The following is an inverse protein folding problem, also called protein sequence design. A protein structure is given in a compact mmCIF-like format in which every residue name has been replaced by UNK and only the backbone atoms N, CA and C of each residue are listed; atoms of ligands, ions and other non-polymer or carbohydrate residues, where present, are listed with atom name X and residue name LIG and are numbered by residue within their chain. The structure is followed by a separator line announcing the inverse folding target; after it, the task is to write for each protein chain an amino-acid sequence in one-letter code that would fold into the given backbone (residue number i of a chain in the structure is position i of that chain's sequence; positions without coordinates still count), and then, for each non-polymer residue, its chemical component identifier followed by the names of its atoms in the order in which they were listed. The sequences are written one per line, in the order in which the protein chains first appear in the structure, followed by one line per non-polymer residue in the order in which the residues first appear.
data_IF_790978600005
#
_entry.id   IF_790978600005
#
_cell.length_a   1.000
_cell.length_b   1.000
_cell.length_c   1.000
_cell.angle_alpha   90.00
_cell.angle_beta   90.00
_cell.angle_gamma   90.00
#
_symmetry.space_group_name_H-M   'P 1'
#
loop_
_entity.id
_entity.type
_entity.pdbx_description
1 polymer ?
#
# COMPACT_ATOMS: atom_id res chain seq x y z
N UNK A 1 -10.46 27.68 14.30
CA UNK A 1 -11.87 27.36 12.72
C UNK A 1 -10.89 27.17 11.94
N UNK A 2 -11.15 25.47 12.09
CA UNK A 2 -10.69 24.56 10.54
C UNK A 2 -11.88 23.95 10.31
N UNK A 3 -12.26 24.51 9.34
CA UNK A 3 -13.10 24.04 8.49
C UNK A 3 -12.87 22.81 7.99
N UNK A 4 -13.25 21.93 8.45
CA UNK A 4 -13.64 20.44 8.00
C UNK A 4 -14.16 20.17 6.51
N UNK A 5 -13.78 19.74 5.24
CA UNK A 5 -14.51 19.42 4.03
C UNK A 5 -15.25 18.11 4.54
N UNK A 6 -15.88 18.09 5.00
CA UNK A 6 -17.23 17.30 5.60
C UNK A 6 -17.69 17.39 3.84
N UNK A 7 -17.90 15.89 2.92
CA UNK A 7 -18.96 16.07 1.96
C UNK A 7 -19.71 15.14 2.45
N UNK A 8 -21.08 15.50 1.53
CA UNK A 8 -22.24 15.02 2.04
C UNK A 8 -22.26 13.50 1.37
N UNK A 9 -21.59 13.06 1.28
CA UNK A 9 -21.64 11.77 0.37
C UNK A 9 -21.59 10.53 1.50
N UNK A 10 -22.26 9.63 0.97
CA UNK A 10 -22.19 8.27 2.20
C UNK A 10 -22.00 7.07 0.85
N UNK A 11 -21.41 6.31 1.29
CA UNK A 11 -20.59 5.21 0.35
C UNK A 11 -20.82 3.75 1.30
N UNK A 12 -22.43 3.00 0.42
CA UNK A 12 -22.12 1.92 0.76
C UNK A 12 -21.87 0.44 0.19
N UNK A 13 -20.95 0.13 0.52
CA UNK A 13 -20.17 -1.16 -0.24
C UNK A 13 -21.09 -2.44 0.21
N UNK A 14 -21.80 -3.56 -0.81
CA UNK A 14 -22.08 -5.07 -0.13
C UNK A 14 -21.38 -5.51 -0.86
N UNK A 15 -21.00 -6.91 -0.32
CA UNK A 15 -20.24 -7.85 -0.92
C UNK A 15 -20.33 -8.84 -0.03
N UNK A 16 -20.34 -9.96 -1.33
CA UNK A 16 -20.63 -11.42 -0.62
C UNK A 16 -18.96 -12.05 -0.16
N UNK A 17 -18.75 -12.06 1.16
CA UNK A 17 -17.34 -12.66 2.10
C UNK A 17 -17.66 -14.24 1.28
N UNK A 18 -18.74 -15.10 1.30
CA UNK A 18 -18.68 -16.93 1.64
C UNK A 18 -19.78 -16.69 0.96
N UNK A 19 -20.12 -18.21 0.74
CA UNK A 19 -21.41 -19.03 0.50
C UNK A 19 -22.82 -18.48 1.43
N UNK A 20 -23.37 -17.72 1.18
CA UNK A 20 -24.51 -16.95 1.79
C UNK A 20 -24.25 -16.26 2.45
N UNK A 21 -22.66 -15.65 2.60
CA UNK A 21 -22.42 -14.74 3.54
C UNK A 21 -22.31 -13.04 2.45
N UNK A 22 -23.41 -11.90 3.32
CA UNK A 22 -23.58 -10.91 3.04
C UNK A 22 -22.60 -9.61 3.70
N UNK A 23 -22.02 -9.13 3.09
CA UNK A 23 -20.81 -7.69 3.72
C UNK A 23 -21.33 -6.52 3.80
N UNK A 24 -21.34 -5.97 4.51
CA UNK A 24 -21.84 -4.32 4.35
C UNK A 24 -20.87 -2.92 4.91
N UNK A 25 -20.29 -2.88 4.08
CA UNK A 25 -19.19 -1.75 4.72
C UNK A 25 -19.56 -0.08 4.28
N UNK A 26 -19.75 0.62 5.21
CA UNK A 26 -20.30 2.20 5.24
C UNK A 26 -18.99 2.92 5.74
N UNK A 27 -19.05 4.27 4.45
CA UNK A 27 -18.38 5.19 4.65
C UNK A 27 -19.52 6.07 4.67
N UNK A 28 -19.23 7.33 5.91
CA UNK A 28 -19.98 8.29 5.88
C UNK A 28 -18.97 9.38 5.57
N UNK A 29 -19.17 10.80 4.45
CA UNK A 29 -19.06 11.80 4.74
C UNK A 29 -17.37 12.00 4.13
N UNK A 30 -17.02 11.00 3.57
CA UNK A 30 -15.43 11.02 3.09
C UNK A 30 -15.41 11.25 1.30
N UNK A 31 -14.29 12.32 0.92
CA UNK A 31 -14.26 12.35 -0.37
C UNK A 31 -14.17 11.18 -1.20
N UNK A 32 -14.34 11.37 -2.57
CA UNK A 32 -14.58 10.32 -3.56
C UNK A 32 -13.44 9.45 -3.79
N UNK A 33 -12.47 10.25 -3.95
CA UNK A 33 -10.70 9.54 -3.69
C UNK A 33 -10.21 8.39 -2.97
N UNK A 34 -10.98 9.43 -1.17
CA UNK A 34 -10.74 8.31 0.04
C UNK A 34 -11.79 7.03 -0.08
N UNK A 35 -13.21 7.46 -0.58
CA UNK A 35 -13.65 6.29 -0.94
C UNK A 35 -13.47 5.17 -1.96
N UNK A 36 -12.66 5.32 -2.46
CA UNK A 36 -11.78 4.79 -3.81
C UNK A 36 -10.86 4.05 -3.38
N UNK A 37 -9.94 4.25 -2.57
CA UNK A 37 -9.08 3.92 -1.55
C UNK A 37 -9.48 3.02 -0.47
N UNK A 38 -10.83 3.21 0.18
CA UNK A 38 -11.18 2.57 0.92
C UNK A 38 -11.84 1.01 0.29
N UNK A 39 -12.47 1.21 -0.96
CA UNK A 39 -12.90 0.12 -1.81
C UNK A 39 -11.43 -0.65 -2.13
N UNK A 40 -10.70 -0.12 -2.71
CA UNK A 40 -9.55 -0.71 -3.42
C UNK A 40 -9.07 -1.85 -1.79
N UNK A 41 -8.74 -1.50 -0.47
CA UNK A 41 -8.28 -2.11 0.35
C UNK A 41 -9.53 -2.93 0.82
N UNK A 42 -10.80 -2.93 0.50
CA UNK A 42 -11.68 -3.92 0.99
C UNK A 42 -11.53 -5.25 -0.36
N UNK A 43 -11.62 -4.92 -1.67
CA UNK A 43 -11.44 -6.32 -2.97
C UNK A 43 -9.86 -6.70 -2.29
N UNK A 44 -8.99 -6.10 -1.78
CA UNK A 44 -7.67 -6.67 -1.51
C UNK A 44 -8.05 -7.61 -0.07
N UNK A 45 -8.99 -7.58 0.44
CA UNK A 45 -8.99 -8.50 1.49
C UNK A 45 -10.49 -9.58 1.67
N UNK A 46 -10.69 -9.37 0.03
CA UNK A 46 -11.60 -10.55 0.10
C UNK A 46 -10.87 -11.57 -1.26
N UNK A 47 -11.19 -13.09 -0.48
CA UNK A 47 -10.61 -14.36 -1.47
C UNK A 47 -10.64 -14.00 -2.88
N UNK A 48 -11.83 -13.85 -2.97
CA UNK A 48 -12.69 -14.28 -4.25
C UNK A 48 -13.79 -12.96 -4.12
N UNK A 49 -13.89 -11.89 -5.02
CA UNK A 49 -14.66 -10.86 -5.41
C UNK A 49 -15.80 -11.03 -5.99
N UNK A 50 -16.81 -11.69 -5.31
CA UNK A 50 -18.13 -12.02 -5.70
C UNK A 50 -18.87 -10.47 -5.64
N UNK A 51 -19.71 -10.66 -7.00
CA UNK A 51 -20.82 -9.43 -6.56
C UNK A 51 -20.61 -8.13 -5.74
N UNK A 52 -20.88 -6.97 -6.19
CA UNK A 52 -20.79 -5.95 -5.57
C UNK A 52 -21.36 -5.12 -5.99
N UNK A 53 -22.42 -4.17 -4.73
CA UNK A 53 -23.32 -3.32 -4.76
C UNK A 53 -22.80 -2.06 -4.10
N UNK A 54 -22.31 -1.06 -4.91
CA UNK A 54 -21.91 0.58 -4.73
C UNK A 54 -23.42 0.91 -4.36
N UNK A 55 -23.83 1.58 -3.45
CA UNK A 55 -24.79 3.04 -3.54
C UNK A 55 -23.89 4.13 -2.88
N UNK A 56 -24.06 5.15 -3.49
CA UNK A 56 -23.72 6.30 -2.94
C UNK A 56 -24.88 7.33 -3.30
N UNK A 57 -25.21 8.12 -1.65
CA UNK A 57 -26.13 8.98 -1.45
C UNK A 57 -25.37 10.24 -1.18
N UNK A 58 -25.84 11.31 -2.33
CA UNK A 58 -25.72 12.73 -1.69
C UNK A 58 -26.69 13.12 -0.90
N UNK A 59 -26.62 13.26 0.52
CA UNK A 59 -27.60 13.48 1.58
C UNK A 59 -28.01 15.17 0.94
N UNK A 60 -27.14 16.02 0.67
CA UNK A 60 -27.63 17.22 0.01
C UNK A 60 -28.62 17.30 -0.90
N UNK A 61 -28.54 16.39 -1.97
CA UNK A 61 -29.38 16.72 -3.28
C UNK A 61 -30.64 15.15 -2.95
N UNK A 62 -30.61 14.84 -1.69
CA UNK A 62 -31.32 13.45 -1.23
C UNK A 62 -31.49 12.52 -2.73
N UNK A 63 -30.74 12.51 -3.67
CA UNK A 63 -30.07 11.59 -4.53
C UNK A 63 -29.64 10.08 -4.34
N UNK A 64 -30.16 9.29 -4.60
CA UNK A 64 -29.03 7.73 -4.40
C UNK A 64 -28.85 7.02 -5.81
N UNK A 65 -27.45 7.09 -5.79
CA UNK A 65 -27.31 6.28 -7.21
C UNK A 65 -26.62 5.07 -6.75
N UNK A 66 -26.49 3.75 -7.16
CA UNK A 66 -26.37 2.88 -7.21
C UNK A 66 -26.38 1.66 -8.61
N UNK A 67 -25.06 1.41 -8.01
CA UNK A 67 -23.98 0.78 -9.55
C UNK A 67 -23.47 -0.90 -8.42
N UNK A 68 -24.06 -1.65 -9.29
CA UNK A 68 -23.91 -3.48 -9.27
C UNK A 68 -22.77 -4.38 -10.11
N UNK A 69 -21.83 -4.99 -10.18
CA UNK A 69 -20.88 -5.29 -10.25
C UNK A 69 -21.02 -6.99 -10.30
N UNK A 70 -21.17 -7.66 -11.20
CA UNK A 70 -21.86 -8.86 -11.29
C UNK A 70 -20.62 -9.95 -11.78
N UNK A 71 -19.54 -9.87 -11.45
CA UNK A 71 -18.26 -10.79 -11.36
C UNK A 71 -16.90 -9.94 -12.31
N UNK A 72 -16.25 -10.45 -12.90
CA UNK A 72 -14.80 -9.27 -13.34
C UNK A 72 -13.61 -9.19 -12.43
N UNK A 73 -12.68 -8.97 -13.00
CA UNK A 73 -11.46 -8.98 -12.35
C UNK A 73 -11.25 -7.58 -11.37
N UNK A 74 -10.49 -7.67 -10.64
CA UNK A 74 -10.34 -6.36 -9.63
C UNK A 74 -10.41 -5.05 -10.27
N UNK A 75 -9.23 -5.51 -11.13
CA UNK A 75 -9.22 -3.99 -12.02
C UNK A 75 -10.13 -3.70 -12.98
N UNK A 76 -11.24 -4.29 -13.34
CA UNK A 76 -12.20 -4.14 -13.68
C UNK A 76 -13.63 -3.23 -12.99
N UNK A 77 -13.15 -4.09 -11.91
CA UNK A 77 -14.28 -3.37 -10.83
C UNK A 77 -13.49 -2.02 -9.97
N UNK A 78 -12.47 -1.67 -9.99
CA UNK A 78 -11.77 -0.67 -9.76
C UNK A 78 -12.25 0.65 -10.54
N UNK A 79 -11.59 0.08 -12.05
CA UNK A 79 -12.07 1.14 -13.02
C UNK A 79 -13.60 1.65 -13.03
N UNK A 80 -14.32 0.89 -12.98
CA UNK A 80 -16.45 0.70 -13.03
C UNK A 80 -16.32 1.52 -12.03
N UNK A 81 -15.93 1.46 -10.68
CA UNK A 81 -16.47 2.27 -9.41
C UNK A 81 -15.80 3.57 -10.14
N UNK A 82 -14.34 4.05 -10.34
CA UNK A 82 -13.85 5.36 -10.49
C UNK A 82 -14.99 6.13 -11.93
N UNK A 83 -15.43 5.56 -12.66
CA UNK A 83 -16.09 6.05 -13.85
C UNK A 83 -17.33 5.85 -13.18
N UNK A 84 -18.03 5.74 -12.12
CA UNK A 84 -19.11 5.71 -11.45
C UNK A 84 -19.08 6.86 -10.40
N UNK A 85 -18.05 7.03 -9.58
CA UNK A 85 -17.94 8.36 -9.04
C UNK A 85 -17.87 9.24 -9.72
N UNK A 86 -17.39 9.76 -10.66
CA UNK A 86 -16.81 10.87 -11.96
C UNK A 86 -18.58 10.99 -12.43
N UNK A 87 -19.29 10.20 -12.62
CA UNK A 87 -20.35 10.87 -12.99
C UNK A 87 -21.04 11.03 -12.04
N UNK A 88 -21.51 10.19 -10.99
CA UNK A 88 -22.46 10.20 -9.67
C UNK A 88 -22.02 11.95 -9.10
N UNK A 89 -20.61 12.06 -8.88
CA UNK A 89 -20.15 13.06 -8.22
C UNK A 89 -19.71 14.63 -8.73
N UNK A 90 -19.88 14.58 -9.90
CA UNK A 90 -18.88 15.12 -11.11
C UNK A 90 -17.51 15.23 -10.40
N UNK A 91 -16.55 14.82 -10.41
CA UNK A 91 -15.43 14.82 -10.15
C UNK A 91 -14.70 14.31 -10.92
N UNK A 92 -13.58 14.60 -11.78
CA UNK A 92 -13.07 14.87 -12.82
C UNK A 92 -11.96 13.55 -11.87
N UNK A 93 -11.92 12.58 -11.82
CA UNK A 93 -10.21 12.13 -11.44
C UNK A 93 -9.07 12.27 -12.99
N UNK A 94 -8.20 13.20 -12.40
CA UNK A 94 -7.42 13.53 -13.30
C UNK A 94 -5.98 12.23 -13.76
N UNK A 95 -6.21 11.73 -14.76
CA UNK A 95 -5.61 10.53 -15.06
C UNK A 95 -3.82 11.11 -14.95
N UNK A 96 -3.18 11.24 -13.77
CA UNK A 96 -2.06 11.40 -13.94
C UNK A 96 -1.53 10.13 -14.90
N UNK A 97 -1.25 9.99 -15.56
CA UNK A 97 -0.10 9.37 -16.45
C UNK A 97 0.81 8.46 -15.63
N UNK A 98 0.70 8.38 -14.18
CA UNK A 98 1.28 7.00 -13.61
C UNK A 98 0.77 5.42 -13.94
N UNK A 99 1.69 4.79 -14.64
CA UNK A 99 0.63 3.73 -14.97
C UNK A 99 0.48 2.76 -14.27
N UNK A 100 -0.82 3.08 -13.17
CA UNK A 100 -1.29 2.44 -12.32
C UNK A 100 -1.67 1.24 -12.94
N UNK A 101 -0.84 0.29 -13.24
CA UNK A 101 -1.30 -1.09 -13.72
C UNK A 101 -1.25 -1.56 -11.80
N UNK A 102 -2.47 -1.62 -11.40
CA UNK A 102 -2.80 -2.86 -10.45
C UNK A 102 -2.65 -4.00 -10.81
N UNK A 103 -1.70 -4.55 -11.50
CA UNK A 103 -1.03 -5.76 -11.84
C UNK A 103 -0.99 -6.17 -10.20
N UNK A 104 -1.45 -7.02 -9.99
CA UNK A 104 -0.40 -8.11 -9.09
C UNK A 104 0.75 -8.37 -9.94
N UNK A 105 1.68 -7.79 -9.94
CA UNK A 105 2.95 -7.75 -10.58
C UNK A 105 3.44 -9.02 -9.84
N UNK A 106 3.76 -10.32 -10.31
CA UNK A 106 4.17 -10.79 -10.20
C UNK A 106 5.67 -9.78 -9.73
N UNK A 107 6.13 -9.83 -8.36
CA UNK A 107 6.98 -8.52 -7.91
C UNK A 107 8.49 -8.66 -8.94
N UNK A 108 8.21 -7.80 -9.76
CA UNK A 108 9.44 -8.37 -10.39
C UNK A 108 10.70 -7.68 -10.16
N UNK A 109 10.76 -8.04 -8.78
CA UNK A 109 12.13 -7.66 -7.69
C UNK A 109 13.30 -7.67 -8.98
N UNK A 110 13.89 -8.00 -10.14
CA UNK A 110 14.71 -7.83 -11.49
C UNK A 110 14.30 -6.57 -11.66
N UNK A 111 13.17 -6.29 -11.99
CA UNK A 111 13.46 -4.50 -11.81
C UNK A 111 13.32 -3.49 -11.06
N UNK A 112 13.22 -3.91 -9.56
CA UNK A 112 13.28 -2.70 -8.70
C UNK A 112 14.87 -2.08 -8.38
N UNK A 113 14.83 -0.91 -8.18
CA UNK A 113 16.67 -0.64 -7.97
C UNK A 113 16.96 -0.55 -6.95
N UNK A 114 18.25 -1.21 -6.70
CA UNK A 114 18.81 -1.48 -5.29
C UNK A 114 18.56 -0.22 -4.23
N UNK A 115 17.98 0.34 -4.39
CA UNK A 115 17.54 1.54 -3.47
C UNK A 115 16.11 0.69 -2.93
N UNK A 116 14.93 0.16 -3.19
CA UNK A 116 13.83 0.24 -3.03
C UNK A 116 14.13 -1.44 -2.62
N UNK A 117 14.53 -2.27 -3.37
CA UNK A 117 15.25 -3.78 -2.68
C UNK A 117 15.88 -3.53 -1.52
N UNK A 118 16.52 -2.86 -0.97
CA UNK A 118 17.16 -2.60 0.27
C UNK A 118 16.37 -2.24 1.23
N UNK A 119 15.54 -0.83 0.59
CA UNK A 119 14.48 -1.01 2.17
C UNK A 119 13.35 -1.74 2.36
N UNK A 120 12.81 -2.20 1.00
CA UNK A 120 12.22 -4.17 1.59
C UNK A 120 13.31 -4.92 2.58
N UNK A 121 14.50 -4.81 2.56
CA UNK A 121 15.09 -5.80 3.06
C UNK A 121 15.43 -5.02 4.66
N UNK A 122 15.51 -3.65 4.46
CA UNK A 122 15.73 -2.80 6.42
C UNK A 122 14.00 -3.36 6.83
N UNK A 123 12.79 -3.15 6.36
CA UNK A 123 11.72 -3.20 6.94
C UNK A 123 11.45 -4.56 7.27
N UNK A 124 11.53 -5.43 6.22
CA UNK A 124 11.16 -7.10 6.76
C UNK A 124 12.43 -7.39 7.46
N UNK A 125 13.68 -7.40 7.44
CA UNK A 125 14.94 -8.02 8.37
C UNK A 125 15.02 -7.82 9.64
N UNK A 126 15.01 -6.25 10.14
CA UNK A 126 15.46 -5.75 11.00
C UNK A 126 13.91 -4.48 11.61
N UNK A 127 13.36 -5.25 12.31
CA UNK A 127 12.12 -5.19 12.83
C UNK A 127 12.44 -5.43 14.44
N UNK A 128 13.55 -5.58 14.98
CA UNK A 128 13.68 -5.67 15.91
C UNK A 128 15.80 -5.49 16.07
N UNK A 129 16.17 -4.20 17.08
CA UNK A 129 17.34 -3.88 17.46
C UNK A 129 17.58 -3.22 16.58
N UNK A 130 19.39 -3.50 17.15
CA UNK A 130 20.41 -2.02 15.93
C UNK A 130 20.90 -3.16 14.73
N UNK A 131 21.19 -2.13 13.64
CA UNK A 131 21.90 -2.88 12.21
C UNK A 131 22.44 -2.00 11.84
N UNK A 132 23.70 -2.23 11.57
CA UNK A 132 24.86 -1.98 10.39
C UNK A 132 24.80 -1.60 9.00
N UNK A 133 25.80 -1.07 8.27
CA UNK A 133 25.22 -1.36 6.94
C UNK A 133 26.34 -2.40 6.17
N UNK A 134 26.76 -3.23 6.96
CA UNK A 134 27.22 -4.71 6.80
C UNK A 134 26.47 -5.74 6.82
N UNK A 135 25.52 -5.38 7.68
CA UNK A 135 24.34 -6.83 8.09
C UNK A 135 23.49 -6.31 7.28
N UNK A 136 23.25 -5.04 6.64
CA UNK A 136 21.83 -5.03 5.44
C UNK A 136 22.67 -5.59 4.05
N UNK A 137 23.61 -5.39 3.95
CA UNK A 137 24.71 -5.53 2.79
C UNK A 137 24.43 -7.46 2.61
N UNK A 138 24.76 -8.12 3.62
CA UNK A 138 24.93 -8.96 3.85
C UNK A 138 23.11 -10.08 3.43
N UNK A 139 22.15 -9.35 4.06
CA UNK A 139 20.83 -9.49 4.22
C UNK A 139 20.65 -10.08 2.68
N UNK A 140 20.73 -8.34 2.03
CA UNK A 140 20.30 -8.04 0.04
C UNK A 140 21.09 -9.12 -1.03
N UNK A 141 22.43 -9.39 -0.18
CA UNK A 141 23.03 -10.28 -1.20
C UNK A 141 22.42 -12.09 -1.18
N UNK A 142 21.86 -12.19 -0.32
CA UNK A 142 21.30 -13.54 0.44
C UNK A 142 19.85 -13.61 -0.32
N UNK A 143 19.56 -12.57 -0.25
CA UNK A 143 18.10 -12.33 -0.85
C UNK A 143 17.76 -11.97 -2.42
N UNK A 144 18.51 -11.06 -2.73
CA UNK A 144 18.58 -10.99 -4.12
C UNK A 144 19.82 -11.51 -5.34
N UNK A 145 20.50 -12.02 -4.18
CA UNK A 145 21.79 -12.82 -5.10
C UNK A 145 22.41 -11.91 -5.92
N UNK A 146 22.40 -10.27 -5.43
CA UNK A 146 23.28 -9.29 -6.03
C UNK A 146 24.11 -8.86 -5.06
N UNK A 147 25.44 -8.40 -5.40
CA UNK A 147 26.45 -7.63 -4.83
C UNK A 147 25.76 -6.03 -4.25
N UNK A 148 25.82 -5.66 -2.69
CA UNK A 148 25.39 -4.27 -2.64
C UNK A 148 26.68 -3.99 -1.78
N UNK A 149 27.86 -3.07 -2.10
CA UNK A 149 28.68 -2.80 -1.93
C UNK A 149 28.14 -2.25 -0.48
N UNK A 150 29.34 -2.47 0.88
CA UNK A 150 28.67 -1.35 1.90
C UNK A 150 28.55 -0.04 2.28
N UNK A 151 29.18 0.61 1.01
CA UNK A 151 29.54 1.90 0.79
C UNK A 151 28.08 2.41 0.64
N UNK A 152 27.65 1.60 -0.56
CA UNK A 152 25.91 1.77 -0.99
C UNK A 152 24.96 1.61 0.02
N UNK A 153 25.02 0.68 0.56
CA UNK A 153 24.26 0.48 2.06
C UNK A 153 24.75 1.63 2.88
N UNK A 154 25.60 2.38 3.18
CA UNK A 154 26.04 3.25 4.11
C UNK A 154 25.23 4.44 3.29
N UNK A 155 25.27 4.62 2.47
CA UNK A 155 24.65 5.95 1.67
C UNK A 155 23.16 5.71 1.37
N UNK A 156 22.75 4.57 1.42
CA UNK A 156 21.30 4.83 1.60
C UNK A 156 20.70 4.78 3.01
N UNK A 157 21.50 4.45 4.01
CA UNK A 157 20.41 4.35 5.56
C UNK A 157 20.58 5.46 5.83
N UNK A 158 22.01 6.49 5.41
CA UNK A 158 22.23 7.73 5.50
C UNK A 158 21.16 8.45 4.86
N UNK A 159 20.73 8.33 3.65
CA UNK A 159 19.56 9.26 3.23
C UNK A 159 18.34 8.50 3.61
N UNK A 160 17.77 7.60 3.83
CA UNK A 160 16.60 7.05 4.96
C UNK A 160 16.41 7.99 6.07
N UNK A 161 17.12 7.71 6.64
CA UNK A 161 17.75 8.53 8.04
C UNK A 161 17.26 9.86 7.88
N UNK A 162 17.80 10.54 6.49
CA UNK A 162 17.96 12.21 6.51
C UNK A 162 16.30 12.41 5.68
N UNK A 163 15.49 11.55 5.50
CA UNK A 163 14.23 11.62 4.35
C UNK A 163 13.18 12.15 5.16
N UNK A 164 13.29 12.89 6.56
CA UNK A 164 12.22 13.60 7.42
C UNK A 164 11.08 12.64 7.96
N UNK A 165 11.44 11.73 6.96
CA UNK A 165 10.04 10.59 7.83
C UNK A 165 10.24 9.96 9.23
N UNK A 166 11.74 10.20 9.40
CA UNK A 166 11.74 10.01 10.70
C UNK A 166 12.20 8.27 11.11
N UNK A 167 11.82 7.70 9.88
CA UNK A 167 11.46 6.11 10.71
C UNK A 167 12.66 5.44 10.92
N UNK A 168 13.79 5.98 10.59
CA UNK A 168 15.40 5.22 11.25
C UNK A 168 15.74 6.17 12.29
N UNK A 169 16.11 5.72 13.51
CA UNK A 169 16.79 6.42 14.56
C UNK A 169 19.04 6.00 14.38
N UNK A 170 19.73 6.09 14.30
CA UNK A 170 21.28 6.37 13.96
C UNK A 170 22.08 6.72 15.52
N UNK A 171 23.03 5.68 15.44
CA UNK A 171 23.50 5.28 16.68
C UNK A 171 25.08 5.76 16.44
N UNK A 172 26.25 5.95 17.21
CA UNK A 172 27.63 5.22 17.17
C UNK A 172 28.12 6.79 16.13
N UNK A 173 29.15 6.54 15.52
CA UNK A 173 30.32 7.33 15.03
C UNK A 173 30.42 7.40 13.32
N UNK A 174 30.97 8.15 12.43
CA UNK A 174 31.50 8.02 11.35
C UNK A 174 32.09 6.78 10.84
N UNK A 175 32.82 5.97 11.60
CA UNK A 175 33.33 4.59 10.97
C UNK A 175 32.33 3.57 11.34
N UNK A 176 31.47 3.30 12.02
CA UNK A 176 30.76 2.42 12.48
C UNK A 176 29.27 2.98 13.17
N UNK A 177 28.57 3.85 12.20
CA UNK A 177 26.92 4.21 11.94
C UNK A 177 26.27 2.69 12.00
N UNK A 178 25.52 2.99 13.43
CA UNK A 178 23.96 1.48 13.61
C UNK A 178 23.01 2.29 13.63
N UNK A 179 22.01 1.56 13.41
CA UNK A 179 20.75 2.31 12.64
C UNK A 179 19.56 1.17 13.91
N UNK A 180 18.27 1.38 13.66
CA UNK A 180 17.25 0.91 14.22
C UNK A 180 16.16 1.82 13.56
N UNK A 181 15.52 0.95 13.28
CA UNK A 181 13.38 1.11 13.24
C UNK A 181 13.05 1.15 14.06
N UNK A 182 12.13 2.81 13.56
CA UNK A 182 11.34 3.16 14.88
C UNK A 182 9.88 2.47 14.79
N UNK A 183 9.96 0.97 15.31
CA UNK A 183 8.39 0.15 14.98
C UNK A 183 7.41 0.68 15.91
N UNK A 184 8.06 1.90 16.85
CA UNK A 184 7.26 2.23 17.64
C UNK A 184 6.32 3.65 16.80
N UNK A 185 6.60 3.72 15.39
CA UNK A 185 5.47 4.69 14.59
C UNK A 185 4.67 3.46 13.77
N UNK A 186 3.27 3.95 13.67
CA UNK A 186 2.23 2.93 13.07
C UNK A 186 2.28 2.87 11.71
N UNK A 187 3.30 4.04 11.11
CA UNK A 187 3.75 4.42 9.77
C UNK A 187 4.84 3.42 9.00
N UNK A 188 6.14 2.72 10.15
CA UNK A 188 6.86 1.87 10.02
C UNK A 188 6.37 0.86 10.12
N UNK A 189 5.46 0.64 11.25
CA UNK A 189 4.59 -0.97 11.84
C UNK A 189 4.02 -1.20 10.19
N UNK A 190 3.02 -0.40 9.40
CA UNK A 190 2.63 -0.71 8.13
C UNK A 190 3.03 -1.05 6.41
N UNK A 191 4.57 -0.21 6.83
CA UNK A 191 5.89 -0.49 5.74
C UNK A 191 6.73 -1.99 6.00
N UNK A 192 6.61 -1.94 7.07
CA UNK A 192 6.96 -3.75 7.78
C UNK A 192 6.23 -4.54 7.38
N UNK A 193 5.07 -4.47 7.68
CA UNK A 193 4.15 -5.67 7.15
C UNK A 193 3.96 -5.63 5.86
N UNK A 194 4.00 -4.49 5.26
CA UNK A 194 4.45 -4.78 3.83
C UNK A 194 5.33 -5.45 2.80
N UNK A 195 6.11 -4.73 3.52
CA UNK A 195 8.00 -5.72 3.27
C UNK A 195 7.46 -6.87 3.82
N UNK A 196 7.38 -7.48 4.53
CA UNK A 196 7.17 -8.97 5.02
C UNK A 196 6.42 -9.69 3.91
N UNK A 197 5.48 -8.99 3.34
CA UNK A 197 4.37 -9.76 2.17
C UNK A 197 5.60 -9.98 1.05
N UNK A 198 6.16 -9.01 0.81
CA UNK A 198 6.68 -8.55 -0.72
C UNK A 198 8.03 -9.40 -0.25
N UNK A 199 8.63 -10.11 0.59
CA UNK A 199 10.05 -10.77 0.84
C UNK A 199 9.69 -12.29 1.23
N UNK A 200 8.40 -12.63 1.69
CA UNK A 200 8.05 -13.63 1.89
C UNK A 200 7.23 -14.65 0.46
N UNK A 201 6.96 -13.30 -0.55
CA UNK A 201 6.20 -13.60 -2.11
C UNK A 201 7.90 -13.99 -2.60
N UNK A 202 9.43 -13.48 -2.38
CA UNK A 202 10.39 -13.71 -3.12
C UNK A 202 10.89 -14.85 -2.71
N UNK A 203 10.92 -15.40 -1.80
CA UNK A 203 11.48 -16.38 -1.03
C UNK A 203 10.84 -17.53 -1.79
N UNK A 204 9.27 -17.51 -1.90
CA UNK A 204 8.54 -18.36 -2.71
C UNK A 204 8.97 -18.73 -3.95
N UNK A 205 9.22 -17.26 -4.78
CA UNK A 205 9.62 -17.74 -5.94
C UNK A 205 11.13 -18.53 -6.33
N UNK A 206 11.82 -18.18 -5.21
CA UNK A 206 13.44 -18.75 -5.78
C UNK A 206 13.87 -19.85 -5.14
N UNK A 207 12.85 -20.59 -4.29
CA UNK A 207 12.82 -21.95 -3.67
C UNK A 207 12.69 -23.16 -4.70
N UNK A 208 12.33 -22.57 -6.18
CA UNK A 208 12.35 -23.75 -7.04
C UNK A 208 13.27 -23.95 -8.09
#
# INVERSE_FOLDING_TARGET
MKSEDRTNYVYRFTYNSGPGLREVFQCKYVKPDEALTRFQRILSLTDEPFDFKIVVIDESKREESSFEVEGGSVKEMIEKFRVFLEASTGILFVEEKEDVEVEFEEINFESMSSFEKMHIVIYASFKHGKFSSLDVAEIFEATFNEDLPKSTASTYLARMWNDNKGHLERYGNRSGYTYRLKTEIAEVQKETERAEDILASIQMHVGK
#
